data_IF_545671850847
#
_entry.id   IF_545671850847
#
_cell.length_a   1.000
_cell.length_b   1.000
_cell.length_c   1.000
_cell.angle_alpha   90.00
_cell.angle_beta   90.00
_cell.angle_gamma   90.00
#
_symmetry.space_group_name_H-M   'P 1'
#
loop_
_entity.id
_entity.type
_entity.pdbx_description
1 polymer ?
#
# COMPACT_ATOMS: atom_id res chain seq x y z
N UNK A 1 -14.69 -45.66 3.66
CA UNK A 1 -13.76 -45.09 3.11
C UNK A 1 -13.20 -43.66 2.24
N UNK A 2 -14.27 -43.49 1.30
CA UNK A 2 -14.30 -42.79 0.00
C UNK A 2 -14.66 -41.12 0.41
N UNK A 3 -15.10 -40.78 1.55
CA UNK A 3 -15.85 -39.17 2.20
C UNK A 3 -14.81 -38.82 2.72
N UNK A 4 -13.61 -39.30 3.52
CA UNK A 4 -12.67 -38.83 4.23
C UNK A 4 -11.12 -38.69 3.51
N UNK A 5 -11.05 -39.09 2.28
CA UNK A 5 -9.98 -38.55 1.25
C UNK A 5 -10.48 -37.59 0.73
N UNK A 6 -11.60 -37.31 0.68
CA UNK A 6 -12.45 -35.53 -0.11
C UNK A 6 -12.39 -34.66 0.81
N UNK A 7 -12.34 -34.75 2.05
CA UNK A 7 -12.80 -33.64 3.40
C UNK A 7 -11.20 -33.30 3.49
N UNK A 8 -10.34 -34.41 3.22
CA UNK A 8 -8.59 -34.12 3.26
C UNK A 8 -7.71 -33.25 2.17
N UNK A 9 -8.23 -33.82 1.09
CA UNK A 9 -8.19 -32.62 -0.05
C UNK A 9 -9.07 -31.32 0.13
N UNK A 10 -9.60 -31.21 0.50
CA UNK A 10 -10.96 -30.15 0.82
C UNK A 10 -10.14 -29.31 1.67
N UNK A 11 -9.32 -29.56 3.04
CA UNK A 11 -8.68 -29.35 3.89
C UNK A 11 -7.37 -28.87 2.97
N UNK A 12 -6.60 -29.02 2.57
CA UNK A 12 -5.57 -29.41 1.57
C UNK A 12 -5.33 -28.07 0.57
N UNK A 13 -6.85 -28.18 0.03
CA UNK A 13 -7.30 -26.66 -0.98
C UNK A 13 -7.46 -25.39 0.16
N UNK A 14 -8.30 -25.58 1.58
CA UNK A 14 -8.96 -24.41 2.69
C UNK A 14 -7.11 -24.19 2.56
N UNK A 15 -6.02 -24.39 2.56
CA UNK A 15 -4.32 -24.00 2.97
C UNK A 15 -3.92 -23.69 2.05
N UNK A 16 -4.39 -23.76 0.17
CA UNK A 16 -3.92 -22.86 -0.53
C UNK A 16 -4.72 -22.05 -1.10
N UNK A 17 -5.26 -21.34 -0.57
CA UNK A 17 -5.61 -19.66 -0.58
C UNK A 17 -4.44 -18.85 -0.64
N UNK A 18 -3.44 -18.99 0.39
CA UNK A 18 -2.80 -17.69 0.32
C UNK A 18 -1.31 -18.45 -0.41
N UNK A 19 -0.79 -19.48 -0.93
CA UNK A 19 0.17 -20.07 -1.36
C UNK A 19 -0.70 -19.73 -2.88
N UNK A 20 -1.96 -19.92 -3.41
CA UNK A 20 -2.24 -19.62 -4.67
C UNK A 20 -2.29 -17.99 -4.78
N UNK A 21 -2.85 -17.13 -3.93
CA UNK A 21 -2.38 -15.46 -3.76
C UNK A 21 -1.34 -15.32 -4.08
N UNK A 22 0.17 -15.75 -3.29
CA UNK A 22 1.14 -15.76 -3.52
C UNK A 22 2.21 -15.49 -5.09
N UNK A 23 1.90 -16.98 -4.99
CA UNK A 23 1.95 -17.03 -6.61
C UNK A 23 1.42 -16.49 -7.80
N UNK A 24 -0.24 -16.26 -7.77
CA UNK A 24 -0.41 -15.40 -8.33
C UNK A 24 0.22 -13.76 -8.43
N UNK A 25 0.68 -14.02 -7.23
CA UNK A 25 0.88 -11.50 -6.97
C UNK A 25 2.38 -11.74 -7.67
N UNK A 26 3.05 -13.02 -7.50
CA UNK A 26 4.51 -13.12 -7.90
C UNK A 26 4.52 -13.13 -9.84
N UNK A 27 3.73 -13.60 -10.28
CA UNK A 27 3.42 -13.76 -11.83
C UNK A 27 2.93 -12.54 -12.22
N UNK A 28 2.15 -11.42 -11.45
CA UNK A 28 1.45 -9.94 -11.41
C UNK A 28 2.66 -9.26 -11.39
N UNK A 29 3.61 -9.22 -10.58
CA UNK A 29 4.90 -8.25 -10.32
C UNK A 29 5.78 -7.46 -11.58
N UNK A 30 6.12 -8.38 -12.89
CA UNK A 30 6.33 -7.67 -14.01
C UNK A 30 5.40 -6.72 -14.44
N UNK A 31 4.08 -7.64 -14.46
CA UNK A 31 3.07 -6.42 -15.03
C UNK A 31 3.00 -5.21 -14.28
N UNK A 32 2.76 -5.30 -13.18
CA UNK A 32 3.17 -4.50 -12.02
C UNK A 32 3.45 -3.24 -12.37
N UNK A 33 4.79 -3.69 -12.18
CA UNK A 33 6.24 -2.72 -12.58
C UNK A 33 6.07 -2.04 -13.68
N UNK A 34 5.54 -2.80 -15.05
CA UNK A 34 5.34 -1.64 -16.08
C UNK A 34 3.95 -0.67 -15.73
N UNK A 35 3.20 -0.92 -14.87
CA UNK A 35 2.19 -0.46 -14.92
C UNK A 35 2.43 1.61 -13.93
N UNK A 36 3.36 0.67 -12.63
CA UNK A 36 3.81 1.72 -11.72
C UNK A 36 4.50 2.67 -12.68
N UNK A 37 5.68 2.31 -13.67
CA UNK A 37 6.23 2.74 -14.58
C UNK A 37 5.65 4.37 -15.24
N UNK A 38 4.33 3.57 -15.45
CA UNK A 38 3.66 4.19 -16.50
C UNK A 38 2.40 5.40 -15.97
N UNK A 39 2.04 5.04 -14.69
CA UNK A 39 1.34 5.57 -13.76
C UNK A 39 1.89 6.25 -13.05
N UNK A 40 2.88 6.17 -12.64
CA UNK A 40 2.94 6.75 -11.04
C UNK A 40 3.69 8.08 -11.37
N UNK A 41 4.31 8.34 -12.25
CA UNK A 41 4.60 9.76 -13.20
C UNK A 41 3.75 10.59 -13.01
N UNK A 42 1.87 10.18 -13.65
CA UNK A 42 1.30 10.56 -13.15
C UNK A 42 0.41 11.25 -11.72
N UNK A 43 0.20 9.96 -11.01
CA UNK A 43 0.21 10.49 -9.65
C UNK A 43 1.10 11.12 -9.15
N UNK A 44 1.74 11.21 -9.39
CA UNK A 44 2.73 12.39 -8.65
C UNK A 44 2.90 13.89 -9.24
N UNK A 45 2.36 14.53 -10.43
CA UNK A 45 1.58 14.87 -11.09
C UNK A 45 0.49 16.26 -10.25
N UNK A 46 -0.30 15.02 -9.88
CA UNK A 46 -1.44 15.82 -9.10
C UNK A 46 -0.86 16.01 -7.43
N UNK A 47 0.35 15.11 -6.87
CA UNK A 47 0.45 15.29 -5.55
C UNK A 47 1.61 16.67 -5.76
N UNK A 48 2.59 16.99 -6.89
CA UNK A 48 3.43 17.86 -6.74
C UNK A 48 2.51 18.98 -6.95
N UNK A 49 1.28 19.50 -7.69
CA UNK A 49 0.64 20.41 -7.61
C UNK A 49 -0.30 20.98 -6.42
N UNK A 50 -0.41 19.94 -5.16
CA UNK A 50 -0.83 20.30 -4.19
C UNK A 50 0.47 20.65 -3.19
N UNK A 51 1.39 20.04 -3.20
CA UNK A 51 2.85 20.56 -2.48
C UNK A 51 3.68 21.77 -3.03
N UNK A 52 2.98 22.10 -3.75
CA UNK A 52 3.70 23.37 -4.77
C UNK A 52 2.92 24.61 -4.49
N UNK A 53 1.20 24.46 -4.33
CA UNK A 53 0.11 25.41 -3.65
C UNK A 53 0.79 25.63 -2.40
N UNK A 54 0.79 24.37 -1.69
CA UNK A 54 0.93 24.41 0.16
C UNK A 54 2.09 25.19 0.16
N UNK A 55 3.40 25.40 -0.35
CA UNK A 55 4.71 25.58 -0.37
C UNK A 55 4.40 27.28 -0.71
N UNK A 56 3.69 27.81 -1.85
CA UNK A 56 3.40 28.91 -1.86
C UNK A 56 2.77 29.81 -0.72
N UNK A 57 1.48 28.78 0.01
CA UNK A 57 0.81 29.60 0.96
C UNK A 57 1.73 29.70 2.25
N UNK A 58 2.72 29.12 2.52
CA UNK A 58 3.56 29.04 3.41
C UNK A 58 4.14 30.06 3.25
N UNK A 59 5.51 30.26 1.93
CA UNK A 59 5.95 31.43 1.48
C UNK A 59 5.39 32.36 1.50
N UNK A 60 4.48 32.50 1.22
CA UNK A 60 3.27 33.82 1.30
C UNK A 60 3.25 34.29 3.22
N UNK A 61 3.30 33.58 3.82
CA UNK A 61 2.69 33.46 5.29
C UNK A 61 4.30 34.13 5.77
N UNK A 62 5.75 33.42 5.48
CA UNK A 62 6.33 33.91 5.91
C UNK A 62 6.85 35.69 5.45
N UNK A 63 7.17 36.05 3.86
CA UNK A 63 7.10 37.07 3.49
C UNK A 63 5.95 38.25 4.26
N UNK A 64 5.09 37.53 4.65
CA UNK A 64 4.11 38.69 5.34
C UNK A 64 4.50 39.01 6.49
N UNK A 65 5.08 38.00 7.44
CA UNK A 65 5.83 38.22 8.59
C UNK A 65 7.09 38.96 8.40
N UNK A 66 7.81 38.78 7.45
CA UNK A 66 9.21 39.05 7.62
C UNK A 66 9.23 40.59 6.70
N UNK A 67 8.24 40.96 6.42
CA UNK A 67 8.28 42.34 5.47
C UNK A 67 7.10 43.02 6.12
N UNK A 68 6.84 42.99 6.96
CA UNK A 68 5.53 43.69 7.67
C UNK A 68 6.26 45.04 7.83
N UNK A 69 4.89 46.01 7.09
CA UNK A 69 5.62 47.42 7.48
C UNK A 69 6.36 48.05 6.23
N UNK A 70 7.07 46.76 5.40
CA UNK A 70 7.80 47.79 4.36
C UNK A 70 7.47 47.80 2.64
N UNK A 71 7.97 49.02 1.93
CA UNK A 71 7.33 48.97 0.80
C UNK A 71 7.50 48.05 0.07
N UNK A 72 8.76 47.14 0.29
CA UNK A 72 8.81 46.21 -0.91
C UNK A 72 7.52 45.34 -0.13
N UNK A 73 6.92 45.11 0.35
CA UNK A 73 5.64 43.81 0.63
C UNK A 73 4.94 43.64 -0.43
N UNK A 74 4.85 44.39 -1.62
CA UNK A 74 3.79 43.85 -2.18
C UNK A 74 4.65 43.25 -3.78
N UNK A 75 5.82 43.59 -3.94
CA UNK A 75 7.04 43.22 -4.42
C UNK A 75 7.04 41.74 -4.00
N UNK A 76 7.96 41.51 -3.15
CA UNK A 76 7.86 40.48 -2.00
C UNK A 76 6.90 39.23 -2.16
N UNK A 77 5.51 39.46 -1.87
CA UNK A 77 4.70 38.40 -2.24
C UNK A 77 4.53 38.30 -3.37
N UNK A 78 5.02 39.03 -4.77
CA UNK A 78 4.92 38.21 -6.11
C UNK A 78 5.73 37.29 -6.49
N UNK A 79 7.06 37.02 -4.90
CA UNK A 79 7.51 35.59 -5.44
C UNK A 79 6.96 34.54 -5.07
N UNK A 80 5.89 34.58 -4.57
CA UNK A 80 5.32 33.09 -4.62
C UNK A 80 4.57 32.49 -5.92
N UNK A 81 4.65 33.41 -6.54
CA UNK A 81 4.15 32.95 -7.77
C UNK A 81 4.76 31.75 -8.78
N UNK A 82 6.48 31.46 -8.29
CA UNK A 82 7.01 30.83 -8.29
C UNK A 82 6.45 29.51 -8.23
N UNK A 83 5.73 29.39 -7.08
CA UNK A 83 5.27 27.91 -6.45
C UNK A 83 3.82 27.87 -6.93
N UNK A 84 3.02 28.86 -7.08
CA UNK A 84 1.78 28.91 -7.61
C UNK A 84 1.69 28.91 -9.05
N UNK A 85 2.49 29.20 -9.66
CA UNK A 85 2.61 29.33 -11.61
C UNK A 85 2.68 27.50 -11.72
N UNK A 86 3.52 27.19 -11.43
CA UNK A 86 3.68 25.24 -11.34
C UNK A 86 2.67 24.21 -11.06
N UNK A 87 1.72 24.81 -9.63
CA UNK A 87 1.43 24.39 -8.99
C UNK A 87 -0.26 24.18 -9.72
N UNK A 88 -0.58 25.83 -10.05
CA UNK A 88 -1.87 25.84 -10.66
C UNK A 88 -1.60 24.67 -12.12
N UNK A 89 -0.53 24.90 -12.79
CA UNK A 89 -0.34 24.62 -14.41
C UNK A 89 -0.69 22.81 -14.03
N UNK A 90 -0.39 22.26 -12.83
CA UNK A 90 -0.74 20.93 -12.49
C UNK A 90 -2.20 20.07 -11.92
N UNK A 91 -2.76 21.85 -11.35
CA UNK A 91 -3.91 21.63 -11.00
C UNK A 91 -4.83 20.77 -11.32
N UNK A 92 -5.12 20.28 -12.68
CA UNK A 92 -6.07 19.72 -13.21
C UNK A 92 -5.89 18.16 -13.39
N UNK A 93 -4.24 17.65 -12.84
CA UNK A 93 -3.93 16.15 -12.39
C UNK A 93 -4.46 16.05 -11.04
N UNK A 94 -4.68 16.69 -9.91
CA UNK A 94 -5.09 16.55 -8.86
C UNK A 94 -6.44 16.02 -8.65
N UNK A 95 -7.34 16.06 -9.44
CA UNK A 95 -8.75 15.85 -9.69
C UNK A 95 -8.86 14.12 -10.62
N UNK A 96 -7.92 13.97 -10.98
CA UNK A 96 -7.42 12.75 -12.37
C UNK A 96 -6.67 11.47 -11.27
N UNK A 97 -5.96 12.05 -10.16
CA UNK A 97 -5.06 11.40 -9.41
C UNK A 97 -5.54 11.38 -8.36
N UNK A 98 -5.49 9.81 -7.58
CA UNK A 98 -5.36 9.48 -6.33
C UNK A 98 -5.02 10.68 -5.34
N UNK A 99 -5.38 10.41 -4.03
CA UNK A 99 -4.98 11.36 -3.17
C UNK A 99 -3.78 10.90 -2.21
N UNK A 100 -3.32 9.93 -2.66
CA UNK A 100 -2.46 8.95 -2.45
C UNK A 100 -1.39 8.12 -3.25
N UNK A 101 0.09 8.27 -3.36
CA UNK A 101 -0.05 7.62 -4.40
C UNK A 101 0.38 6.18 -4.41
N UNK A 102 0.01 5.25 -5.55
CA UNK A 102 -0.48 3.53 -5.22
C UNK A 102 0.38 2.85 -5.75
N UNK A 103 1.34 2.42 -5.65
CA UNK A 103 2.41 1.80 -6.35
C UNK A 103 1.66 0.10 -6.66
N UNK A 104 1.59 -0.24 -7.45
CA UNK A 104 1.00 -2.14 -7.68
C UNK A 104 2.05 -2.81 -7.58
N UNK A 105 2.74 -2.38 -7.57
CA UNK A 105 4.28 -3.45 -7.25
C UNK A 105 4.46 -3.68 -5.33
N UNK A 106 4.43 -2.17 -4.87
CA UNK A 106 4.36 -2.57 -3.63
C UNK A 106 3.10 -3.70 -3.05
N UNK A 107 2.12 -3.31 -3.46
CA UNK A 107 0.54 -4.14 -2.91
C UNK A 107 0.89 -5.67 -3.06
N UNK A 108 0.97 -6.24 -4.42
CA UNK A 108 1.89 -7.51 -4.20
C UNK A 108 3.16 -7.86 -3.57
N UNK A 109 3.88 -6.87 -2.97
CA UNK A 109 4.67 -7.17 -2.40
C UNK A 109 4.22 -7.65 -0.83
N UNK A 110 3.19 -6.40 -0.55
CA UNK A 110 2.66 -6.66 0.83
C UNK A 110 2.01 -8.08 1.37
N UNK A 111 1.33 -8.88 -0.35
CA UNK A 111 0.97 -9.77 -0.53
C UNK A 111 2.11 -10.92 -0.17
N UNK A 112 3.35 -10.88 -0.27
CA UNK A 112 4.18 -12.07 0.15
C UNK A 112 4.49 -11.46 1.82
N UNK A 113 4.63 -10.62 2.21
CA UNK A 113 4.65 -9.93 3.83
C UNK A 113 3.47 -10.45 4.57
N UNK A 114 2.69 -10.31 4.25
CA UNK A 114 1.15 -11.16 5.23
C UNK A 114 1.64 -12.49 5.55
N UNK A 115 2.27 -12.08 6.70
CA UNK A 115 2.51 -13.98 7.22
C UNK A 115 0.83 -14.57 7.40
N UNK A 116 1.33 -15.76 7.36
CA UNK A 116 -0.12 -16.52 7.33
C UNK A 116 -0.45 -16.20 8.56
N UNK A 117 -1.72 -15.83 8.95
CA UNK A 117 -2.81 -15.71 10.13
C UNK A 117 -2.30 -17.33 10.39
N UNK A 118 -1.88 -17.02 11.95
CA UNK A 118 -1.44 -18.35 12.88
C UNK A 118 -2.91 -18.47 13.34
N UNK A 119 -3.38 -19.32 12.87
CA UNK A 119 -4.93 -19.31 13.50
C UNK A 119 -4.23 -20.36 14.72
N UNK A 120 -4.03 -19.65 15.98
CA UNK A 120 -3.70 -20.36 17.30
C UNK A 120 -4.69 -21.10 17.17
N UNK A 121 -4.81 -22.35 16.89
CA UNK A 121 -5.75 -23.32 17.03
C UNK A 121 -4.62 -24.44 17.93
N UNK A 122 -5.56 -24.37 19.39
CA UNK A 122 -4.71 -24.97 20.25
C UNK A 122 -3.80 -26.39 19.37
N UNK A 123 -2.26 -26.33 19.54
CA UNK A 123 -2.48 -28.44 19.03
C UNK A 123 -2.88 -28.91 20.08
N UNK A 124 -3.78 -29.72 19.66
CA UNK A 124 -4.05 -30.59 20.31
C UNK A 124 -3.33 -32.04 20.57
N UNK A 125 -2.79 -32.22 21.52
CA UNK A 125 -1.45 -32.95 21.90
C UNK A 125 -2.66 -34.03 21.85
N UNK A 126 -2.07 -35.33 21.36
CA UNK A 126 -2.91 -36.37 20.88
C UNK A 126 -2.47 -37.16 22.20
N UNK A 127 -3.34 -37.43 23.11
CA UNK A 127 -3.10 -37.87 24.51
C UNK A 127 -2.35 -39.83 23.87
N UNK A 128 -1.15 -40.22 24.49
CA UNK A 128 -0.95 -41.26 23.90
C UNK A 128 -2.11 -42.18 24.05
N UNK A 129 -2.32 -43.32 23.44
CA UNK A 129 -3.56 -44.79 23.78
C UNK A 129 -3.32 -45.41 24.97
N UNK A 130 -4.31 -45.91 25.88
CA UNK A 130 -4.03 -46.54 26.99
C UNK A 130 -3.82 -47.82 26.62
N UNK A 131 -2.43 -48.34 27.41
CA UNK A 131 -2.31 -49.67 26.74
C UNK A 131 -2.93 -50.41 27.56
N UNK A 132 -3.29 -51.42 26.73
CA UNK A 132 -4.05 -52.56 26.83
C UNK A 132 -3.22 -53.95 27.61
N UNK A 133 -4.09 -53.92 28.68
CA UNK A 133 -3.54 -54.69 29.77
C UNK A 133 -3.81 -56.40 29.15
N UNK A 134 -2.50 -57.27 28.45
CA UNK A 134 -2.00 -58.23 28.83
C UNK A 134 -2.72 -59.32 29.52
N UNK A 135 -3.78 -59.73 29.26
CA UNK A 135 -4.81 -61.10 29.97
C UNK A 135 -3.59 -62.17 29.55
N UNK A 136 -2.63 -62.80 30.57
CA UNK A 136 -2.14 -63.99 30.45
C UNK A 136 -3.40 -65.10 30.13
N UNK A 137 -3.17 -66.01 29.16
CA UNK A 137 -3.81 -67.67 29.49
C UNK A 137 -3.01 -68.47 28.99
#
# INVERSE_FOLDING_TARGET
MRAACVAMLALCLAGCGNTARKAAAGTAIPFAALGDTLLMPFQGLGLASRTLVAAGHEHLAYVNETEMGKTTLPLSRSTAIVYYAPGFALWPFDAATPSHIYPMTQSLLETFEEAPAVTNAPIRRKEPAPKEAFEEW
#
